data_IF_652895598090
#
_entry.id   IF_652895598090
#
_cell.length_a   1.000
_cell.length_b   1.000
_cell.length_c   1.000
_cell.angle_alpha   90.00
_cell.angle_beta   90.00
_cell.angle_gamma   90.00
#
_symmetry.space_group_name_H-M   'P 1'
#
loop_
_entity.id
_entity.type
_entity.pdbx_description
1 polymer ?
#
# COMPACT_ATOMS: atom_id res chain seq x y z
N UNK A 1 -24.48 -43.50 -69.32
CA UNK A 1 -24.71 -42.29 -67.94
C UNK A 1 -24.48 -42.43 -67.17
N UNK A 2 -23.21 -42.34 -65.99
CA UNK A 2 -22.20 -42.50 -65.03
C UNK A 2 -22.36 -41.04 -64.43
N UNK A 3 -23.40 -40.45 -63.03
CA UNK A 3 -23.21 -39.64 -62.50
C UNK A 3 -22.15 -40.41 -61.36
N UNK A 4 -21.19 -39.17 -60.98
CA UNK A 4 -19.98 -39.73 -60.33
C UNK A 4 -20.59 -38.26 -58.85
N UNK A 5 -20.97 -38.96 -58.11
CA UNK A 5 -21.26 -38.42 -56.33
C UNK A 5 -19.73 -38.11 -56.41
N UNK A 6 -19.35 -36.96 -55.84
CA UNK A 6 -18.10 -36.35 -55.31
C UNK A 6 -18.48 -36.16 -53.82
N UNK A 7 -17.74 -37.54 -53.26
CA UNK A 7 -18.13 -36.93 -51.83
C UNK A 7 -17.03 -35.85 -51.31
N UNK A 8 -17.87 -34.91 -50.58
CA UNK A 8 -17.23 -33.89 -49.82
C UNK A 8 -15.98 -34.61 -48.50
N UNK A 9 -15.00 -34.01 -48.67
CA UNK A 9 -14.02 -34.09 -48.16
C UNK A 9 -14.63 -33.34 -46.77
N UNK A 10 -14.62 -34.08 -45.14
CA UNK A 10 -14.89 -33.53 -44.21
C UNK A 10 -13.70 -33.50 -43.56
N UNK A 11 -13.07 -31.40 -43.92
CA UNK A 11 -11.61 -31.52 -43.10
C UNK A 11 -11.57 -31.76 -41.75
N UNK A 12 -10.87 -31.96 -41.59
CA UNK A 12 -10.56 -32.72 -39.95
C UNK A 12 -10.42 -30.95 -39.28
N UNK A 13 -11.08 -31.17 -37.69
CA UNK A 13 -11.30 -29.87 -36.98
C UNK A 13 -9.45 -29.70 -36.72
N UNK A 14 -8.68 -28.26 -37.23
CA UNK A 14 -7.73 -27.65 -36.90
C UNK A 14 -7.40 -27.98 -35.15
N UNK A 15 -6.14 -28.48 -34.73
CA UNK A 15 -6.30 -28.68 -33.49
C UNK A 15 -5.90 -27.41 -32.54
N UNK A 16 -7.16 -27.42 -31.62
CA UNK A 16 -7.33 -26.08 -30.94
C UNK A 16 -5.82 -26.08 -30.69
N UNK A 17 -5.70 -24.47 -30.92
CA UNK A 17 -4.02 -24.76 -30.50
C UNK A 17 -3.88 -24.11 -29.10
N UNK A 18 -3.02 -24.92 -28.05
CA UNK A 18 -2.61 -25.04 -26.74
C UNK A 18 -2.44 -23.81 -25.94
N UNK A 19 -3.23 -23.51 -24.89
CA UNK A 19 -3.40 -22.17 -24.56
C UNK A 19 -2.06 -21.95 -24.05
N UNK A 20 -1.04 -20.63 -24.37
CA UNK A 20 -0.06 -20.05 -24.03
C UNK A 20 -0.03 -20.03 -23.02
N UNK A 21 0.73 -21.23 -22.22
CA UNK A 21 0.92 -21.11 -20.77
C UNK A 21 2.09 -20.00 -20.10
N UNK A 22 2.01 -19.39 -19.14
CA UNK A 22 2.57 -18.54 -18.68
C UNK A 22 4.03 -19.14 -18.52
N UNK A 23 5.55 -18.02 -18.58
CA UNK A 23 6.70 -18.27 -18.69
C UNK A 23 7.14 -18.54 -17.08
N UNK A 24 8.05 -19.72 -16.93
CA UNK A 24 8.75 -19.72 -16.04
C UNK A 24 7.80 -20.07 -14.93
N UNK A 25 6.79 -20.91 -14.81
CA UNK A 25 5.67 -21.44 -13.40
C UNK A 25 6.74 -22.47 -12.74
N UNK A 26 6.86 -21.93 -11.15
CA UNK A 26 7.39 -22.72 -10.22
C UNK A 26 7.67 -24.33 -10.13
N UNK A 27 8.40 -24.93 -9.56
CA UNK A 27 8.41 -26.80 -9.64
C UNK A 27 6.94 -26.59 -8.74
N UNK A 28 6.38 -28.03 -8.89
CA UNK A 28 5.57 -28.79 -7.63
C UNK A 28 5.75 -29.69 -6.71
N UNK A 29 5.46 -29.89 -5.70
CA UNK A 29 5.74 -31.10 -4.80
C UNK A 29 5.02 -32.29 -5.40
N UNK A 30 5.30 -33.66 -4.84
CA UNK A 30 5.32 -34.80 -5.52
C UNK A 30 3.17 -34.77 -5.73
N UNK A 31 2.94 -33.81 -5.23
CA UNK A 31 1.22 -33.48 -5.09
C UNK A 31 0.91 -33.27 -6.21
N UNK A 32 1.64 -32.25 -6.81
CA UNK A 32 1.52 -31.29 -8.27
C UNK A 32 0.85 -30.08 -7.56
N UNK A 33 1.51 -29.75 -6.24
CA UNK A 33 1.31 -28.55 -5.30
C UNK A 33 2.47 -27.41 -5.32
N UNK A 34 2.18 -26.23 -5.19
CA UNK A 34 3.21 -25.15 -5.01
C UNK A 34 3.33 -24.91 -3.76
N UNK A 35 4.68 -24.43 -3.17
CA UNK A 35 4.43 -24.04 -1.90
C UNK A 35 3.47 -22.27 -2.07
N UNK A 36 3.08 -21.73 -0.87
CA UNK A 36 2.66 -20.44 -1.05
C UNK A 36 3.26 -19.16 -1.32
N UNK A 37 4.86 -19.01 -1.19
CA UNK A 37 5.82 -18.18 -1.46
C UNK A 37 6.06 -18.69 -2.66
N UNK A 38 6.41 -19.49 -3.12
CA UNK A 38 6.95 -19.73 -4.49
C UNK A 38 5.57 -18.93 -5.34
N UNK A 39 4.49 -19.63 -5.19
CA UNK A 39 3.68 -18.92 -6.07
C UNK A 39 3.40 -17.32 -5.89
N UNK A 40 3.17 -17.25 -4.99
CA UNK A 40 2.92 -15.24 -4.30
C UNK A 40 4.91 -14.93 -5.41
N UNK A 41 5.54 -14.92 -4.83
CA UNK A 41 6.80 -14.78 -5.76
C UNK A 41 6.95 -14.77 -7.10
N UNK A 42 6.32 -16.18 -8.23
CA UNK A 42 5.67 -15.80 -9.39
C UNK A 42 4.94 -15.30 -9.56
N UNK A 43 3.66 -15.01 -9.17
CA UNK A 43 2.68 -14.27 -9.32
C UNK A 43 3.55 -12.75 -9.40
N UNK A 44 3.92 -11.95 -8.82
CA UNK A 44 4.72 -11.43 -8.68
C UNK A 44 5.73 -10.45 -9.52
N UNK A 45 6.19 -11.49 -10.07
CA UNK A 45 7.44 -11.84 -11.23
C UNK A 45 6.80 -11.49 -12.76
N UNK A 46 5.13 -11.98 -12.71
CA UNK A 46 4.65 -11.62 -14.17
C UNK A 46 4.24 -10.03 -13.80
N UNK A 47 4.18 -9.03 -12.65
CA UNK A 47 3.87 -7.75 -12.83
C UNK A 47 5.05 -7.04 -12.60
N UNK A 48 4.96 -6.07 -13.53
CA UNK A 48 5.47 -4.57 -12.99
C UNK A 48 4.94 -3.57 -12.45
N UNK A 49 5.73 -2.76 -12.01
CA UNK A 49 5.26 -1.46 -11.08
C UNK A 49 4.39 -0.60 -12.14
N UNK A 50 3.54 0.10 -11.82
CA UNK A 50 2.64 1.51 -12.40
C UNK A 50 3.68 2.23 -12.58
N UNK A 51 4.00 2.61 -14.32
CA UNK A 51 4.64 3.40 -14.44
C UNK A 51 4.78 4.75 -13.45
N UNK A 52 5.73 5.96 -13.44
CA UNK A 52 5.73 7.26 -12.75
C UNK A 52 5.07 7.86 -13.48
N UNK A 53 4.46 9.04 -12.78
CA UNK A 53 3.86 10.18 -13.44
C UNK A 53 3.85 11.49 -12.66
N UNK A 54 4.60 12.80 -13.25
CA UNK A 54 4.70 13.77 -12.19
C UNK A 54 3.31 14.71 -12.00
N UNK A 55 3.55 14.61 -10.24
CA UNK A 55 2.32 14.75 -9.92
C UNK A 55 2.76 16.11 -8.88
N UNK A 56 1.76 16.87 -8.90
CA UNK A 56 2.07 18.62 -7.94
C UNK A 56 2.22 17.72 -6.88
N UNK A 57 3.22 18.53 -5.99
CA UNK A 57 3.43 18.27 -4.29
C UNK A 57 2.56 17.73 -3.85
N UNK A 58 1.30 19.38 -3.37
CA UNK A 58 0.52 18.74 -2.66
C UNK A 58 -1.01 17.93 -3.01
N UNK A 59 -0.48 17.27 -3.95
CA UNK A 59 -1.68 16.13 -4.59
C UNK A 59 -0.54 14.62 -4.26
N UNK A 60 0.77 14.58 -3.96
CA UNK A 60 1.38 13.19 -3.85
C UNK A 60 1.59 12.79 -2.85
N UNK A 61 0.76 12.87 -1.76
CA UNK A 61 0.23 12.68 -0.34
C UNK A 61 -0.21 11.27 -0.56
N UNK A 62 0.46 10.56 0.29
CA UNK A 62 -0.23 8.86 0.42
C UNK A 62 0.58 8.23 -0.98
N UNK A 63 1.22 8.58 -2.08
CA UNK A 63 2.01 8.25 -3.25
C UNK A 63 3.89 7.78 -2.88
N UNK A 64 4.11 7.21 -3.50
CA UNK A 64 5.45 6.53 -3.25
C UNK A 64 6.43 7.39 -4.21
N UNK A 65 7.32 8.08 -3.69
CA UNK A 65 8.43 8.64 -4.87
C UNK A 65 8.78 7.42 -5.89
N UNK A 66 9.36 7.71 -6.79
CA UNK A 66 9.96 7.50 -7.76
C UNK A 66 11.52 7.04 -7.84
N UNK A 67 12.09 8.49 -7.66
CA UNK A 67 13.24 9.18 -7.57
C UNK A 67 13.81 9.33 -5.97
N UNK A 68 15.16 9.71 -6.16
CA UNK A 68 15.75 10.42 -5.16
C UNK A 68 15.39 12.06 -5.39
N UNK A 69 14.55 12.73 -4.51
CA UNK A 69 14.42 14.26 -4.38
C UNK A 69 15.55 14.83 -3.71
N UNK A 70 16.79 15.80 -4.68
CA UNK A 70 17.47 16.90 -4.01
C UNK A 70 17.20 18.29 -3.78
N UNK A 71 17.84 18.71 -3.00
CA UNK A 71 17.31 20.10 -2.22
C UNK A 71 17.77 20.90 -3.76
N UNK A 72 17.12 21.90 -4.52
CA UNK A 72 17.75 22.75 -5.35
C UNK A 72 18.60 23.79 -4.93
N UNK A 73 18.46 24.16 -4.16
CA UNK A 73 19.51 25.33 -2.86
C UNK A 73 19.20 24.79 -1.43
N UNK A 74 19.75 25.65 -0.58
CA UNK A 74 19.38 25.82 0.92
C UNK A 74 18.57 26.28 1.45
N UNK A 75 18.26 25.43 2.06
CA UNK A 75 16.55 25.14 3.07
C UNK A 75 16.61 25.59 4.59
N UNK A 76 15.85 26.71 5.09
CA UNK A 76 16.19 27.91 4.12
C UNK A 76 16.60 28.84 3.65
N UNK A 77 16.55 29.35 2.43
CA UNK A 77 17.11 30.02 0.93
C UNK A 77 18.04 30.98 2.28
N UNK A 78 17.60 31.80 3.23
CA UNK A 78 18.42 32.87 3.99
C UNK A 78 18.15 32.89 5.25
N UNK A 79 18.97 33.66 5.60
CA UNK A 79 18.87 33.32 7.26
C UNK A 79 17.97 34.51 8.30
N UNK A 80 16.99 34.04 8.81
CA UNK A 80 16.20 34.37 9.62
C UNK A 80 16.05 34.77 10.98
N UNK A 81 15.57 36.02 11.55
CA UNK A 81 15.27 36.17 12.69
C UNK A 81 14.02 34.58 13.41
N UNK A 82 14.65 33.73 14.40
CA UNK A 82 13.90 32.64 14.69
C UNK A 82 13.01 33.88 16.16
N UNK A 83 13.11 34.46 16.74
CA UNK A 83 12.25 35.53 18.01
C UNK A 83 12.40 36.93 17.29
N UNK A 84 11.44 37.54 17.81
CA UNK A 84 11.36 39.00 18.06
C UNK A 84 12.39 39.69 18.68
N UNK A 85 12.73 40.64 18.49
CA UNK A 85 14.14 41.34 19.13
C UNK A 85 14.83 41.74 18.55
N UNK A 86 16.27 41.92 18.73
CA UNK A 86 17.33 43.11 18.50
C UNK A 86 18.23 42.31 17.54
N UNK A 87 18.45 42.26 16.52
CA UNK A 87 19.85 41.79 15.57
C UNK A 87 21.00 42.94 15.67
N UNK A 88 22.33 41.92 15.75
CA UNK A 88 23.26 42.78 16.52
C UNK A 88 24.90 41.79 16.07
N UNK A 89 25.93 42.06 15.59
CA UNK A 89 27.06 41.39 15.78
C UNK A 89 27.75 41.00 17.14
N UNK A 90 27.47 39.39 17.42
CA UNK A 90 28.18 38.86 18.19
C UNK A 90 29.22 38.86 18.39
N UNK A 91 30.22 39.98 17.99
CA UNK A 91 31.60 40.05 18.27
C UNK A 91 32.11 40.89 19.41
N UNK A 92 31.08 41.99 19.04
CA UNK A 92 30.32 43.53 19.54
C UNK A 92 30.50 42.73 21.37
N UNK A 93 30.26 41.91 21.49
CA UNK A 93 29.84 41.24 22.95
C UNK A 93 30.85 40.37 23.78
N UNK A 94 32.09 40.03 22.84
CA UNK A 94 33.00 39.77 23.38
C UNK A 94 33.60 39.96 24.87
N UNK A 95 33.80 41.23 25.46
CA UNK A 95 34.06 42.02 26.06
C UNK A 95 32.99 42.12 27.19
N UNK A 96 31.75 41.27 27.38
CA UNK A 96 31.16 41.57 28.55
C UNK A 96 31.45 40.32 29.48
N UNK A 97 30.86 41.17 30.81
CA UNK A 97 31.99 40.41 31.71
C UNK A 97 33.13 40.43 32.21
N UNK A 98 34.13 41.44 31.48
CA UNK A 98 35.25 41.25 31.34
C UNK A 98 35.75 43.50 31.53
N UNK A 99 36.10 44.01 32.89
CA UNK A 99 34.77 43.90 33.91
C UNK A 99 34.40 44.77 33.96
N UNK A 100 32.40 44.32 33.13
CA UNK A 100 31.73 44.82 33.49
C UNK A 100 30.67 44.75 32.55
N UNK A 101 29.51 45.39 32.37
CA UNK A 101 28.43 45.01 31.43
C UNK A 101 29.30 45.79 29.77
N UNK A 102 28.84 45.20 28.65
CA UNK A 102 28.66 46.14 27.78
C UNK A 102 27.33 46.48 27.19
N UNK A 103 27.69 47.78 26.39
CA UNK A 103 26.24 48.34 26.11
C UNK A 103 26.15 48.36 24.77
N UNK A 104 25.33 47.99 23.91
CA UNK A 104 24.67 47.90 22.41
C UNK A 104 23.62 48.85 22.31
N UNK A 105 24.11 49.91 21.71
CA UNK A 105 23.19 51.03 21.05
C UNK A 105 21.92 50.93 20.64
N UNK A 106 20.70 50.78 20.30
CA UNK A 106 19.97 50.51 19.32
C UNK A 106 19.38 51.49 18.21
N UNK A 107 19.50 51.19 17.36
CA UNK A 107 19.63 51.88 15.76
C UNK A 107 18.15 51.62 15.58
N UNK A 108 17.45 53.09 15.31
CA UNK A 108 16.01 52.74 14.58
C UNK A 108 15.77 52.89 12.65
N UNK A 109 17.27 53.43 12.59
CA UNK A 109 17.51 53.62 11.03
C UNK A 109 19.12 53.48 10.99
N UNK A 110 19.72 51.86 10.75
CA UNK A 110 20.83 51.13 10.70
C UNK A 110 21.13 51.49 9.45
N UNK A 111 22.42 51.98 9.30
CA UNK A 111 22.88 51.73 7.67
C UNK A 111 23.11 50.13 7.78
N UNK A 112 23.13 49.83 6.24
CA UNK A 112 23.29 48.27 5.46
C UNK A 112 24.99 48.75 5.34
N UNK A 113 26.06 47.86 5.44
CA UNK A 113 25.42 46.82 6.58
C UNK A 113 25.40 47.27 8.24
N UNK A 114 25.01 47.01 8.85
CA UNK A 114 24.85 47.12 10.12
C UNK A 114 26.68 47.67 10.92
N UNK A 115 25.85 48.68 12.06
CA UNK A 115 27.77 48.98 12.24
C UNK A 115 28.27 48.02 14.13
N UNK A 116 29.08 47.48 13.64
CA UNK A 116 29.50 46.58 14.99
C UNK A 116 29.59 47.86 16.17
N UNK A 117 28.57 46.89 17.28
CA UNK A 117 28.10 48.05 18.56
C UNK A 117 26.90 48.83 18.53
N UNK A 118 26.35 48.49 17.37
CA UNK A 118 24.78 48.56 17.51
C UNK A 118 23.66 47.45 17.20
N UNK A 119 22.92 47.89 17.75
CA UNK A 119 21.69 46.38 17.37
C UNK A 119 20.19 47.14 16.36
N UNK A 120 19.57 46.21 15.93
CA UNK A 120 18.68 46.86 15.03
C UNK A 120 17.06 45.94 15.21
N UNK A 121 16.16 46.10 15.67
CA UNK A 121 14.80 45.80 15.88
C UNK A 121 14.51 44.44 14.51
N UNK A 122 14.09 43.74 14.79
CA UNK A 122 13.91 42.66 14.02
C UNK A 122 12.54 41.42 14.50
N UNK A 123 12.09 41.32 13.40
CA UNK A 123 10.53 40.17 13.53
C UNK A 123 10.75 38.76 13.52
N UNK A 124 10.25 38.32 14.21
CA UNK A 124 10.19 36.70 14.04
C UNK A 124 9.77 36.56 12.93
N UNK A 125 10.74 35.47 12.16
CA UNK A 125 10.82 35.43 10.49
C UNK A 125 11.40 36.51 9.13
N UNK A 126 11.51 37.19 9.75
CA UNK A 126 12.40 38.32 9.44
C UNK A 126 13.72 38.24 8.64
N UNK A 127 14.17 39.08 7.55
CA UNK A 127 15.50 38.32 6.98
C UNK A 127 16.28 38.92 7.91
N UNK A 128 17.56 38.34 8.30
CA UNK A 128 18.92 39.09 9.30
C UNK A 128 19.63 39.74 8.54
N UNK A 129 19.86 41.33 9.20
CA UNK A 129 20.37 42.06 8.11
C UNK A 129 22.11 42.44 8.35
N UNK A 130 22.10 42.68 7.17
CA UNK A 130 23.93 42.60 7.10
C UNK A 130 24.43 43.39 7.91
N UNK A 131 25.59 42.67 8.08
CA UNK A 131 26.56 43.19 9.51
C UNK A 131 26.19 42.37 10.90
N UNK A 132 24.67 41.75 10.93
CA UNK A 132 24.22 41.27 12.37
C UNK A 132 24.37 39.50 11.60
N UNK A 133 24.50 38.59 13.36
CA UNK A 133 24.93 37.14 13.26
C UNK A 133 24.37 36.97 14.63
N UNK A 134 23.48 37.32 15.36
CA UNK A 134 22.79 37.33 16.82
C UNK A 134 21.53 38.06 16.78
N UNK A 135 20.46 37.58 17.13
CA UNK A 135 19.16 38.29 17.86
C UNK A 135 19.32 37.91 18.82
N UNK A 136 19.00 39.09 19.80
CA UNK A 136 18.97 38.96 21.43
C UNK A 136 16.86 39.05 21.86
N UNK A 137 16.76 38.32 22.42
CA UNK A 137 15.29 39.26 23.20
C UNK A 137 15.23 40.35 23.53
N UNK A 138 13.93 41.15 23.57
CA UNK A 138 13.28 42.48 23.58
C UNK A 138 13.81 42.99 25.45
N UNK A 139 13.76 41.99 26.35
CA UNK A 139 14.15 42.11 27.55
C UNK A 139 15.19 42.56 28.11
N UNK A 140 16.26 42.74 27.25
CA UNK A 140 17.67 43.28 27.55
C UNK A 140 17.60 44.61 27.33
N UNK A 141 16.67 45.15 27.27
CA UNK A 141 17.24 46.72 27.21
C UNK A 141 16.88 47.32 28.35
N UNK A 142 17.61 48.24 28.36
CA UNK A 142 17.57 49.37 29.48
C UNK A 142 16.94 50.41 29.46
N UNK A 143 16.66 51.40 31.07
CA UNK A 143 15.77 52.66 30.66
C UNK A 143 15.76 53.49 29.57
N UNK A 144 17.34 53.03 28.81
CA UNK A 144 17.67 54.31 28.07
C UNK A 144 17.06 54.25 26.71
N UNK A 145 17.02 52.51 26.53
CA UNK A 145 16.21 51.60 25.10
C UNK A 145 17.73 51.08 24.95
N UNK A 146 18.28 51.02 25.62
CA UNK A 146 19.84 50.44 24.78
C UNK A 146 20.03 48.86 25.44
N UNK A 147 20.82 47.90 25.20
CA UNK A 147 20.76 46.50 25.21
C UNK A 147 22.25 46.20 26.37
N UNK A 148 21.65 46.07 27.43
CA UNK A 148 23.09 45.88 28.63
C UNK A 148 23.45 44.31 28.68
N UNK A 149 24.24 44.01 28.17
CA UNK A 149 24.95 42.55 28.15
C UNK A 149 25.76 41.57 29.18
N UNK A 150 25.85 41.19 30.40
CA UNK A 150 26.71 40.88 30.93
C UNK A 150 27.82 39.56 30.60
N UNK A 151 27.44 38.97 29.31
CA UNK A 151 27.82 38.02 28.74
C UNK A 151 28.01 37.49 27.29
N UNK A 152 29.19 36.99 26.86
CA UNK A 152 29.46 37.28 25.40
C UNK A 152 27.94 36.28 25.05
N UNK A 153 27.16 36.92 23.90
CA UNK A 153 26.44 36.08 23.15
C UNK A 153 27.20 34.94 22.16
N UNK A 154 26.40 33.84 22.18
CA UNK A 154 26.95 32.64 20.67
C UNK A 154 26.35 33.41 19.44
N UNK A 155 27.39 33.49 18.40
CA UNK A 155 27.25 33.33 17.28
C UNK A 155 25.92 32.84 16.25
N UNK A 156 25.01 33.35 15.77
CA UNK A 156 24.02 32.58 15.42
C UNK A 156 22.43 32.57 16.51
N UNK A 157 23.27 32.83 17.91
CA UNK A 157 21.90 32.87 19.05
C UNK A 157 20.64 33.90 17.86
N UNK A 158 18.97 32.88 18.22
CA UNK A 158 17.86 33.44 17.85
C UNK A 158 18.29 33.54 16.40
N UNK A 159 18.71 32.90 15.71
CA UNK A 159 19.04 32.97 14.04
C UNK A 159 18.88 31.86 13.57
N UNK A 160 18.19 31.43 12.84
CA UNK A 160 18.06 30.40 12.17
C UNK A 160 18.46 30.75 10.64
N UNK A 161 19.46 29.79 10.32
CA UNK A 161 20.88 29.97 9.44
C UNK A 161 19.97 29.12 7.68
N UNK A 162 20.67 29.87 6.73
CA UNK A 162 20.51 29.46 5.43
C UNK A 162 21.41 28.16 5.43
N UNK A 163 20.57 27.12 4.72
CA UNK A 163 20.97 25.58 4.78
C UNK A 163 20.78 24.89 6.20
N UNK A 164 20.03 25.28 7.44
CA UNK A 164 19.98 25.10 8.48
C UNK A 164 19.42 23.57 8.45
N UNK A 165 18.42 23.18 7.77
CA UNK A 165 17.46 22.35 7.44
C UNK A 165 18.27 21.08 6.42
N UNK A 166 18.42 21.72 5.28
CA UNK A 166 19.01 20.47 4.36
C UNK A 166 19.95 22.07 3.30
N UNK A 167 21.35 21.35 3.04
CA UNK A 167 21.88 22.07 2.32
C UNK A 167 21.59 21.57 1.07
N UNK A 168 22.20 22.43 -0.31
CA UNK A 168 21.87 22.44 -1.88
C UNK A 168 22.63 20.93 -2.30
N UNK A 169 21.73 20.25 -2.69
CA UNK A 169 21.92 18.75 -3.37
C UNK A 169 21.94 17.90 -2.19
N UNK A 170 21.24 17.82 -1.18
CA UNK A 170 21.24 17.10 -0.11
C UNK A 170 19.73 16.24 -0.47
N UNK A 171 19.79 15.06 -0.64
CA UNK A 171 18.45 14.38 -0.50
C UNK A 171 17.34 14.24 0.76
N UNK A 172 16.31 15.27 0.07
CA UNK A 172 15.25 15.38 0.96
C UNK A 172 13.86 14.08 0.98
N UNK A 173 14.02 13.33 -0.07
CA UNK A 173 13.21 12.58 0.00
C UNK A 173 14.10 11.30 -0.97
N UNK A 174 13.86 9.96 -0.44
CA UNK A 174 14.23 8.87 -1.13
C UNK A 174 13.47 7.85 -1.96
N UNK A 175 14.13 7.64 -3.48
CA UNK A 175 13.44 6.48 -3.98
C UNK A 175 12.31 5.65 -3.02
N UNK A 176 10.88 5.58 -3.25
CA UNK A 176 10.03 4.52 -2.57
C UNK A 176 9.51 5.29 -0.95
N UNK A 177 10.09 5.82 -0.65
CA UNK A 177 9.88 6.76 0.48
C UNK A 177 8.30 7.24 -0.08
N UNK A 178 7.23 6.82 0.86
CA UNK A 178 5.78 7.37 0.98
C UNK A 178 5.17 9.11 1.38
N UNK A 179 4.99 9.95 0.55
CA UNK A 179 5.19 11.12 0.89
C UNK A 179 3.77 11.29 1.66
N UNK A 180 4.00 12.15 3.20
CA UNK A 180 3.35 12.01 4.19
C UNK A 180 3.46 13.89 4.11
N UNK A 181 2.49 14.31 5.14
CA UNK A 181 2.54 15.96 4.83
C UNK A 181 3.38 16.57 5.43
N UNK A 182 4.70 16.04 6.34
CA UNK A 182 5.93 16.53 6.88
C UNK A 182 6.81 16.68 5.41
N UNK A 183 6.57 15.75 5.05
CA UNK A 183 7.36 15.65 3.24
C UNK A 183 6.95 16.93 2.57
N UNK A 184 5.54 16.80 2.76
CA UNK A 184 5.26 18.08 1.28
C UNK A 184 5.86 19.10 2.04
N UNK A 185 5.33 19.68 2.97
CA UNK A 185 5.96 21.06 3.91
C UNK A 185 7.77 20.97 3.69
N UNK A 186 8.17 19.93 3.36
CA UNK A 186 9.82 20.09 2.82
C UNK A 186 10.29 20.23 1.62
N UNK A 187 9.42 19.56 0.47
CA UNK A 187 9.40 20.05 -0.68
C UNK A 187 8.90 21.44 -1.30
N UNK A 188 7.64 21.91 -0.77
CA UNK A 188 6.99 23.30 -1.00
C UNK A 188 7.94 24.09 -0.21
N UNK A 189 8.88 23.89 0.77
CA UNK A 189 9.66 25.03 1.18
C UNK A 189 11.34 24.56 0.57
N UNK A 190 11.34 23.96 -0.27
CA UNK A 190 12.53 23.96 -1.17
C UNK A 190 11.68 24.27 -2.32
N UNK A 191 10.85 25.01 -2.58
CA UNK A 191 10.42 25.87 -3.92
C UNK A 191 10.62 24.30 -4.93
N UNK A 192 9.90 22.93 -4.44
CA UNK A 192 9.46 21.77 -5.65
C UNK A 192 8.26 22.13 -5.62
N UNK A 193 7.57 21.98 -7.04
CA UNK A 193 6.36 22.03 -7.43
C UNK A 193 5.89 20.82 -8.05
N UNK A 194 6.46 19.99 -8.66
CA UNK A 194 6.30 18.63 -8.76
C UNK A 194 7.40 17.11 -8.23
N UNK A 195 7.02 15.88 -8.47
CA UNK A 195 7.19 14.97 -7.72
C UNK A 195 6.89 14.01 -8.76
N UNK A 196 8.26 12.71 -9.07
CA UNK A 196 7.76 11.63 -10.00
C UNK A 196 7.34 10.38 -8.85
N UNK A 197 6.46 10.17 -8.45
CA UNK A 197 5.77 9.40 -8.04
C UNK A 197 5.02 7.92 -8.83
N UNK A 198 5.03 7.13 -8.18
CA UNK A 198 3.87 5.99 -8.63
C UNK A 198 2.21 6.15 -8.18
N UNK A 199 1.48 6.41 -9.34
CA UNK A 199 -0.04 6.39 -9.39
C UNK A 199 -0.32 5.15 -8.43
N UNK A 200 -1.77 5.68 -7.74
CA UNK A 200 -2.62 4.35 -7.38
C UNK A 200 -2.91 3.57 -8.35
N UNK A 201 -2.85 2.37 -7.60
CA UNK A 201 -3.09 1.30 -9.05
C UNK A 201 -4.48 1.05 -9.54
N UNK A 202 -4.99 0.96 -10.91
CA UNK A 202 -6.67 0.81 -11.21
C UNK A 202 -6.86 -0.78 -11.14
N UNK A 203 -7.84 -0.94 -9.99
CA UNK A 203 -8.33 -2.09 -9.87
C UNK A 203 -9.88 -2.43 -10.20
N UNK A 204 -10.03 -3.31 -10.94
CA UNK A 204 -11.42 -3.34 -11.40
C UNK A 204 -11.98 -5.00 -10.71
N UNK A 205 -12.76 -4.76 -10.13
CA UNK A 205 -13.50 -6.36 -9.48
C UNK A 205 -14.20 -6.77 -10.60
N UNK A 206 -14.49 -7.61 -11.10
CA UNK A 206 -15.38 -8.24 -11.82
C UNK A 206 -16.35 -9.57 -10.40
N UNK A 207 -17.48 -8.94 -10.62
CA UNK A 207 -18.39 -10.16 -9.34
C UNK A 207 -19.52 -10.47 -10.43
N UNK A 208 -19.16 -12.15 -10.32
CA UNK A 208 -20.08 -13.00 -11.63
C UNK A 208 -20.87 -13.95 -9.69
N UNK A 209 -22.18 -13.15 -10.66
CA UNK A 209 -23.51 -13.74 -9.58
C UNK A 209 -24.37 -15.09 -9.64
N UNK A 210 -24.81 -15.85 -9.50
CA UNK A 210 -25.89 -17.08 -9.64
C UNK A 210 -26.53 -16.43 -10.31
N UNK A 211 -26.53 -17.65 -11.26
CA UNK A 211 -27.66 -17.00 -12.46
C UNK A 211 -29.29 -16.73 -11.96
N UNK A 212 -30.20 -16.30 -12.78
CA UNK A 212 -31.60 -16.35 -12.02
C UNK A 212 -32.23 -17.88 -11.18
N UNK A 213 -32.08 -18.62 -12.23
CA UNK A 213 -32.30 -19.94 -11.67
C UNK A 213 -31.51 -20.81 -10.36
N UNK A 214 -30.68 -20.35 -10.35
CA UNK A 214 -29.63 -20.73 -9.38
C UNK A 214 -30.11 -19.81 -7.59
N UNK A 215 -29.92 -18.67 -8.14
CA UNK A 215 -30.98 -17.52 -7.64
C UNK A 215 -32.14 -17.62 -7.16
N UNK A 216 -33.45 -18.16 -7.84
CA UNK A 216 -34.44 -18.77 -7.35
C UNK A 216 -34.22 -19.62 -6.40
N UNK A 217 -33.41 -21.15 -6.49
CA UNK A 217 -33.50 -22.32 -6.10
C UNK A 217 -32.97 -22.10 -4.43
N UNK A 218 -31.98 -21.24 -4.82
CA UNK A 218 -31.20 -20.69 -3.05
C UNK A 218 -32.28 -20.03 -2.44
N UNK A 219 -33.50 -19.10 -2.72
CA UNK A 219 -34.24 -18.17 -2.28
C UNK A 219 -35.55 -19.26 -2.18
N UNK A 220 -36.03 -20.26 -2.71
CA UNK A 220 -36.96 -21.41 -2.08
C UNK A 220 -36.71 -22.09 -1.36
N UNK A 221 -35.17 -22.09 -1.02
CA UNK A 221 -34.69 -23.08 -0.09
C UNK A 221 -34.57 -22.68 1.53
N UNK A 222 -34.75 -21.63 0.81
CA UNK A 222 -34.00 -19.91 2.02
C UNK A 222 -35.82 -20.26 2.95
N UNK A 223 -35.92 -19.68 2.14
CA UNK A 223 -37.62 -19.61 2.65
C UNK A 223 -37.88 -20.77 3.05
N UNK A 224 -38.13 -22.33 2.46
CA UNK A 224 -37.95 -23.65 3.42
C UNK A 224 -38.21 -23.53 4.86
N UNK A 225 -36.55 -22.96 4.77
CA UNK A 225 -35.75 -22.66 6.29
C UNK A 225 -36.33 -21.24 7.23
N UNK A 226 -37.44 -20.65 6.67
CA UNK A 226 -37.54 -19.64 7.59
C UNK A 226 -37.07 -18.38 7.25
N UNK A 227 -36.69 -18.08 6.31
CA UNK A 227 -35.61 -16.82 5.86
C UNK A 227 -36.89 -16.44 5.22
N UNK A 228 -37.53 -15.00 5.38
CA UNK A 228 -38.32 -14.13 4.37
C UNK A 228 -37.63 -13.21 3.28
N UNK A 229 -36.71 -12.95 3.62
CA UNK A 229 -35.62 -11.97 2.78
C UNK A 229 -34.36 -12.65 2.91
N UNK A 230 -33.40 -13.06 1.42
CA UNK A 230 -31.88 -13.40 1.50
C UNK A 230 -31.36 -11.96 0.44
N UNK A 231 -31.04 -11.31 1.53
CA UNK A 231 -30.16 -10.49 1.50
C UNK A 231 -28.93 -11.04 0.26
N UNK A 232 -29.30 -10.03 -1.37
CA UNK A 232 -28.55 -10.18 -2.71
C UNK A 232 -27.29 -9.60 -2.88
N UNK A 233 -26.61 -9.34 -1.98
CA UNK A 233 -25.35 -8.75 -1.33
C UNK A 233 -24.22 -10.01 -1.68
N UNK A 234 -23.85 -10.01 -2.50
CA UNK A 234 -22.62 -10.49 -2.75
C UNK A 234 -21.74 -10.72 -1.65
N UNK A 235 -21.37 -11.54 -0.56
CA UNK A 235 -20.83 -11.56 0.68
C UNK A 235 -19.13 -11.47 -0.15
N UNK A 236 -18.88 -12.43 -0.87
CA UNK A 236 -17.00 -12.55 -1.32
C UNK A 236 -16.85 -11.29 -2.14
N UNK A 237 -17.86 -10.66 -2.79
CA UNK A 237 -17.41 -9.51 -3.57
C UNK A 237 -17.23 -8.50 -2.50
N UNK A 238 -18.52 -7.96 -1.66
CA UNK A 238 -18.50 -7.29 -0.70
C UNK A 238 -16.65 -7.33 0.22
N UNK A 239 -16.55 -8.49 0.78
CA UNK A 239 -15.37 -8.29 1.56
C UNK A 239 -13.65 -7.98 0.68
N UNK A 240 -14.21 -8.56 -0.76
CA UNK A 240 -12.57 -8.44 -1.31
C UNK A 240 -12.80 -6.46 -1.79
N UNK A 241 -13.70 -6.23 -2.09
CA UNK A 241 -14.14 -4.44 -2.50
C UNK A 241 -13.56 -4.01 -1.35
N UNK A 242 -13.79 -4.41 -0.17
CA UNK A 242 -13.48 -3.32 1.19
C UNK A 242 -12.15 -3.77 1.66
N UNK A 243 -11.53 -4.53 1.54
CA UNK A 243 -10.20 -5.24 1.60
C UNK A 243 -9.39 -4.66 0.75
N UNK A 244 -9.79 -4.32 -0.53
CA UNK A 244 -9.09 -3.28 -1.38
C UNK A 244 -9.12 -2.15 -1.40
N UNK A 245 -10.24 -1.54 -1.32
CA UNK A 245 -10.42 -0.58 -0.75
C UNK A 245 -9.21 0.02 0.29
N UNK A 246 -8.61 -0.78 1.29
CA UNK A 246 -8.13 -0.53 2.70
C UNK A 246 -6.83 -0.44 2.29
N UNK A 247 -6.54 -0.64 0.94
CA UNK A 247 -4.73 -0.51 0.25
C UNK A 247 -4.54 0.90 -0.76
N UNK A 248 -5.08 1.99 -0.12
CA UNK A 248 -5.11 3.00 -1.32
C UNK A 248 -5.24 2.78 -2.44
N UNK A 249 -5.95 2.15 -3.67
CA UNK A 249 -5.83 2.04 -4.69
C UNK A 249 -7.56 2.58 -5.24
N UNK A 250 -7.53 2.61 -6.75
CA UNK A 250 -8.65 2.94 -7.21
C UNK A 250 -9.32 1.97 -7.58
N UNK A 251 -10.64 1.31 -7.10
CA UNK A 251 -11.18 0.36 -7.04
C UNK A 251 -12.56 1.12 -8.25
N UNK A 252 -12.87 0.00 -9.14
CA UNK A 252 -14.31 -0.09 -9.75
C UNK A 252 -14.52 -1.04 -9.43
N UNK A 253 -16.29 -1.46 -9.25
CA UNK A 253 -16.66 -3.05 -9.53
C UNK A 253 -17.63 -2.97 -10.21
N UNK A 254 -17.72 -4.07 -11.12
CA UNK A 254 -18.86 -4.63 -12.21
C UNK A 254 -19.05 -5.89 -11.39
N UNK A 255 -20.53 -5.32 -11.94
CA UNK A 255 -21.44 -6.87 -11.30
C UNK A 255 -22.12 -7.79 -12.52
N UNK A 256 -21.69 -8.87 -12.57
CA UNK A 256 -23.27 -9.56 -13.85
C UNK A 256 -23.73 -10.57 -13.32
N UNK A 257 -24.66 -11.63 -13.98
CA UNK A 257 -24.85 -12.58 -13.58
C UNK A 257 -25.07 -13.39 -14.84
N UNK A 258 -24.72 -13.16 -16.10
CA UNK A 258 -24.53 -13.49 -17.07
C UNK A 258 -24.06 -15.40 -16.90
N UNK A 259 -24.97 -16.01 -17.57
CA UNK A 259 -24.47 -17.36 -18.02
C UNK A 259 -23.74 -17.76 -19.55
N UNK A 260 -23.37 -16.21 -20.16
CA UNK A 260 -22.73 -16.46 -21.64
C UNK A 260 -21.64 -16.36 -21.68
N UNK A 261 -21.06 -17.12 -21.83
CA UNK A 261 -19.69 -17.39 -22.14
C UNK A 261 -18.75 -15.99 -23.06
N UNK A 262 -19.50 -15.60 -23.86
CA UNK A 262 -18.94 -14.77 -25.12
C UNK A 262 -19.25 -13.43 -24.33
N UNK A 263 -20.38 -13.17 -23.57
CA UNK A 263 -20.74 -11.89 -22.69
C UNK A 263 -19.31 -11.48 -21.27
N UNK A 264 -19.24 -12.95 -20.66
CA UNK A 264 -18.34 -12.84 -19.81
C UNK A 264 -16.94 -12.31 -20.16
N UNK A 265 -16.41 -13.06 -21.62
CA UNK A 265 -15.33 -12.94 -22.28
C UNK A 265 -15.13 -11.33 -22.45
N UNK A 266 -16.21 -10.50 -23.19
CA UNK A 266 -16.26 -9.43 -24.02
C UNK A 266 -16.10 -8.36 -21.93
N UNK A 267 -16.46 -8.67 -21.37
CA UNK A 267 -16.82 -8.12 -19.97
C UNK A 267 -15.32 -8.03 -19.16
N UNK A 268 -14.61 -9.19 -18.99
CA UNK A 268 -13.63 -9.36 -18.25
C UNK A 268 -12.52 -8.69 -19.34
N UNK A 269 -12.89 -8.49 -20.62
CA UNK A 269 -11.79 -7.92 -21.66
C UNK A 269 -12.03 -6.31 -21.47
N UNK A 270 -13.30 -6.00 -21.29
CA UNK A 270 -13.41 -4.34 -21.20
C UNK A 270 -12.60 -3.63 -19.79
N UNK A 271 -13.01 -4.72 -18.88
CA UNK A 271 -12.93 -5.07 -17.48
C UNK A 271 -11.00 -4.61 -17.38
N UNK A 272 -10.17 -5.21 -18.50
CA UNK A 272 -8.52 -4.86 -18.52
C UNK A 272 -8.61 -3.82 -19.30
N UNK A 273 -9.58 -3.12 -20.22
CA UNK A 273 -9.27 -1.82 -20.66
C UNK A 273 -8.81 -0.76 -19.47
N UNK A 274 -7.72 -0.35 -19.41
CA UNK A 274 -7.26 0.77 -18.32
C UNK A 274 -7.22 0.25 -17.08
N UNK A 275 -7.52 -1.28 -16.83
CA UNK A 275 -6.76 -1.59 -15.43
C UNK A 275 -5.41 -1.73 -15.53
N UNK A 276 -4.72 -1.74 -13.74
CA UNK A 276 -3.67 -2.60 -13.46
C UNK A 276 -3.88 -3.55 -12.69
N UNK A 277 -5.14 -4.29 -12.38
CA UNK A 277 -5.35 -5.84 -11.90
C UNK A 277 -6.72 -5.43 -12.03
N UNK A 278 -7.02 -6.71 -12.62
CA UNK A 278 -8.79 -7.17 -13.03
C UNK A 278 -8.63 -8.49 -11.81
N UNK A 279 -9.50 -8.12 -10.53
CA UNK A 279 -10.18 -9.58 -9.58
C UNK A 279 -11.45 -10.06 -9.67
N UNK A 280 -11.55 -10.96 -10.19
CA UNK A 280 -12.62 -11.53 -10.03
C UNK A 280 -13.13 -12.54 -9.25
N UNK A 281 -14.36 -12.58 -8.25
CA UNK A 281 -15.06 -13.30 -8.27
C UNK A 281 -16.29 -14.05 -8.15
N UNK A 282 -16.62 -15.25 -7.80
CA UNK A 282 -18.11 -15.37 -7.88
C UNK A 282 -18.84 -16.48 -7.13
N UNK A 283 -19.54 -16.31 -7.16
CA UNK A 283 -20.28 -16.83 -5.74
C UNK A 283 -21.09 -17.89 -6.62
N UNK A 284 -21.30 -18.62 -7.78
CA UNK A 284 -21.96 -19.45 -8.81
C UNK A 284 -21.19 -20.76 -8.44
N UNK A 285 -21.57 -21.68 -7.77
CA UNK A 285 -21.21 -23.23 -7.64
C UNK A 285 -21.32 -24.22 -8.70
N UNK A 286 -20.98 -24.31 -9.62
CA UNK A 286 -20.74 -25.06 -10.25
C UNK A 286 -20.47 -26.83 -9.81
N UNK A 287 -20.77 -27.38 -9.38
CA UNK A 287 -20.83 -29.28 -9.03
C UNK A 287 -19.67 -30.01 -10.20
N UNK A 288 -18.67 -30.23 -10.08
CA UNK A 288 -17.87 -30.93 -10.89
C UNK A 288 -17.26 -30.11 -12.34
N UNK A 289 -17.13 -28.78 -12.14
CA UNK A 289 -16.77 -28.08 -13.81
C UNK A 289 -16.16 -26.86 -12.83
N UNK A 290 -15.24 -25.92 -13.26
CA UNK A 290 -14.10 -25.21 -13.48
C UNK A 290 -15.36 -24.12 -12.48
N UNK A 291 -15.21 -22.86 -12.07
CA UNK A 291 -15.86 -21.46 -11.91
C UNK A 291 -16.11 -21.12 -13.78
N UNK A 292 -17.11 -20.08 -13.89
CA UNK A 292 -16.99 -19.75 -15.06
C UNK A 292 -16.45 -18.97 -15.44
N UNK A 293 -15.89 -17.98 -14.47
CA UNK A 293 -14.55 -17.17 -15.48
C UNK A 293 -13.60 -17.49 -15.88
N UNK A 294 -13.04 -19.20 -14.88
CA UNK A 294 -11.81 -19.52 -14.90
C UNK A 294 -12.10 -20.12 -16.18
N UNK A 295 -13.42 -20.98 -17.08
CA UNK A 295 -13.53 -21.35 -18.22
C UNK A 295 -13.44 -20.76 -19.17
N UNK A 296 -13.17 -19.30 -19.36
CA UNK A 296 -13.31 -18.53 -20.24
C UNK A 296 -11.98 -17.58 -20.65
N UNK A 297 -11.07 -18.01 -19.75
CA UNK A 297 -9.70 -17.63 -19.71
C UNK A 297 -8.75 -18.20 -20.73
N UNK A 298 -9.10 -19.01 -21.03
CA UNK A 298 -7.46 -19.62 -21.52
C UNK A 298 -7.61 -18.89 -22.96
N UNK A 299 -8.73 -18.96 -24.35
CA UNK A 299 -8.69 -17.73 -25.50
C UNK A 299 -7.98 -16.29 -25.31
N UNK A 300 -8.04 -16.09 -23.91
CA UNK A 300 -8.36 -14.77 -23.42
C UNK A 300 -6.53 -14.14 -23.66
N UNK A 301 -5.66 -15.58 -22.99
CA UNK A 301 -4.11 -14.54 -22.95
C UNK A 301 -3.44 -16.09 -22.19
N UNK A 302 -2.46 -15.94 -21.50
CA UNK A 302 -1.77 -16.82 -20.85
C UNK A 302 -2.26 -16.69 -19.50
N UNK A 303 -2.31 -18.49 -19.24
CA UNK A 303 -3.69 -18.92 -17.82
C UNK A 303 -2.89 -19.90 -17.05
N UNK A 304 -2.63 -19.39 -16.02
CA UNK A 304 -2.09 -20.56 -14.69
C UNK A 304 -3.32 -21.11 -13.74
N UNK A 305 -3.62 -22.55 -14.03
CA UNK A 305 -4.36 -22.88 -13.11
C UNK A 305 -3.49 -23.80 -12.10
N UNK A 306 -3.42 -23.19 -10.89
CA UNK A 306 -2.26 -23.79 -9.84
C UNK A 306 -2.88 -24.47 -8.73
N UNK A 307 -2.61 -25.48 -8.46
CA UNK A 307 -2.77 -25.93 -6.67
C UNK A 307 -1.57 -25.68 -6.05
N UNK A 308 -1.96 -25.03 -4.79
CA UNK A 308 -0.96 -24.24 -4.18
C UNK A 308 -0.95 -25.29 -2.17
N UNK A 309 -0.39 -25.38 -2.02
CA UNK A 309 -0.48 -26.12 -0.27
C UNK A 309 -0.75 -25.23 0.82
N UNK A 310 -2.16 -25.00 0.47
CA UNK A 310 -2.34 -24.35 1.60
C UNK A 310 -4.02 -24.88 1.35
N UNK A 311 -4.66 -23.87 3.03
CA UNK A 311 -6.10 -24.35 3.22
C UNK A 311 -6.63 -22.79 4.24
N UNK A 312 -7.52 -22.35 3.68
CA UNK A 312 -8.25 -22.68 2.79
C UNK A 312 -7.64 -22.20 1.17
N UNK A 313 -8.04 -22.38 -0.11
CA UNK A 313 -8.36 -21.61 -0.99
C UNK A 313 -7.15 -22.60 -1.47
N UNK A 314 -6.84 -23.90 -2.12
CA UNK A 314 -5.93 -24.52 -2.43
C UNK A 314 -5.97 -24.28 -3.99
N UNK A 315 -6.82 -24.05 -4.96
CA UNK A 315 -6.94 -24.07 -6.26
C UNK A 315 -6.74 -22.76 -6.38
N UNK A 316 -6.13 -21.92 -7.19
CA UNK A 316 -5.80 -20.57 -7.69
C UNK A 316 -5.71 -20.48 -9.47
N UNK A 317 -6.25 -19.37 -9.84
CA UNK A 317 -6.42 -19.04 -11.21
C UNK A 317 -5.36 -17.64 -11.51
N UNK A 318 -5.09 -17.45 -12.31
CA UNK A 318 -3.86 -16.47 -12.72
C UNK A 318 -3.72 -16.38 -14.36
N UNK A 319 -3.95 -15.57 -14.58
CA UNK A 319 -3.82 -14.99 -16.11
C UNK A 319 -3.76 -13.85 -16.80
N UNK A 320 -2.64 -13.49 -17.60
CA UNK A 320 -2.29 -11.85 -18.39
C UNK A 320 -3.22 -12.17 -19.79
N UNK A 321 -4.47 -11.00 -19.37
CA UNK A 321 -5.79 -10.97 -20.67
C UNK A 321 -5.00 -10.02 -21.43
N UNK A 322 -5.32 -9.98 -22.46
CA UNK A 322 -5.69 -9.12 -24.11
C UNK A 322 -6.51 -8.01 -23.57
N UNK A 323 -6.30 -6.95 -24.19
CA UNK A 323 -5.06 -6.30 -25.12
C UNK A 323 -4.32 -5.81 -23.51
N UNK A 324 -2.61 -6.14 -24.27
CA UNK A 324 -2.15 -5.25 -22.62
C UNK A 324 -1.50 -6.40 -21.61
N UNK A 325 -2.11 -7.41 -21.81
CA UNK A 325 -1.42 -8.66 -20.58
C UNK A 325 -1.26 -8.24 -19.30
N UNK A 326 -3.12 -7.54 -19.03
CA UNK A 326 -3.35 -7.36 -18.12
C UNK A 326 -3.39 -8.27 -16.66
N UNK A 327 -2.82 -8.44 -15.87
CA UNK A 327 -3.10 -9.45 -14.68
C UNK A 327 -4.27 -9.76 -14.32
N UNK A 328 -5.04 -10.60 -14.30
CA UNK A 328 -6.30 -11.25 -13.77
C UNK A 328 -6.06 -12.55 -12.81
N UNK A 329 -6.69 -12.39 -11.62
CA UNK A 329 -6.89 -12.87 -10.41
C UNK A 329 -8.10 -13.41 -10.41
N UNK A 330 -8.26 -14.99 -10.16
CA UNK A 330 -9.84 -15.85 -10.17
C UNK A 330 -9.68 -15.52 -8.38
N UNK A 331 -10.54 -15.27 -7.27
CA UNK A 331 -10.62 -15.76 -6.09
C UNK A 331 -11.64 -16.98 -5.78
N UNK A 332 -10.99 -18.24 -4.66
CA UNK A 332 -12.08 -18.85 -4.37
C UNK A 332 -13.37 -18.44 -3.82
N UNK A 333 -14.07 -19.68 -4.34
CA UNK A 333 -15.55 -19.30 -3.57
C UNK A 333 -15.82 -18.98 -2.26
N UNK A 334 -16.63 -18.11 -1.65
CA UNK A 334 -16.83 -18.00 -0.76
C UNK A 334 -15.48 -16.83 0.37
N UNK A 335 -16.31 -16.23 1.00
CA UNK A 335 -15.25 -14.93 1.20
C UNK A 335 -14.61 -15.10 2.79
N UNK A 336 -14.44 -16.28 3.08
CA UNK A 336 -13.24 -17.03 4.10
C UNK A 336 -12.21 -17.51 3.09
N UNK A 337 -12.20 -18.02 1.91
CA UNK A 337 -11.29 -18.84 1.13
C UNK A 337 -10.47 -17.58 0.22
N UNK A 338 -11.83 -16.73 -0.49
CA UNK A 338 -11.44 -15.29 -1.11
C UNK A 338 -10.33 -14.28 -0.08
N UNK A 339 -10.65 -14.36 1.25
CA UNK A 339 -9.59 -13.47 1.80
C UNK A 339 -8.30 -13.92 2.15
N UNK A 340 -8.64 -15.11 2.37
CA UNK A 340 -7.27 -15.23 2.26
C UNK A 340 -6.28 -15.49 1.18
N UNK A 341 -6.55 -15.99 0.00
CA UNK A 341 -5.94 -15.63 -1.20
C UNK A 341 -6.17 -13.80 -1.61
N UNK A 342 -6.73 -13.46 -1.19
CA UNK A 342 -6.48 -11.59 -1.41
C UNK A 342 -5.16 -11.33 -0.55
N UNK A 343 -5.32 -11.96 0.77
CA UNK A 343 -3.99 -11.27 1.17
C UNK A 343 -2.61 -12.22 1.35
N UNK A 344 -2.92 -13.49 0.26
CA UNK A 344 -1.81 -14.08 0.45
C UNK A 344 -1.22 -13.60 -1.00
N UNK A 345 -1.73 -13.19 -2.36
CA UNK A 345 -1.59 -13.51 -3.57
C UNK A 345 -2.15 -11.58 -4.06
N UNK A 346 -3.39 -11.77 -3.95
CA UNK A 346 -3.28 -10.09 -4.47
C UNK A 346 -2.61 -8.76 -3.69
N UNK A 347 -2.35 -8.29 -2.38
CA UNK A 347 -2.19 -8.12 -1.14
C UNK A 347 -0.41 -7.75 -2.11
N UNK A 348 -0.03 -9.09 -2.34
CA UNK A 348 1.51 -8.83 -2.54
C UNK A 348 1.81 -7.98 -4.11
N UNK A 349 0.59 -8.53 -5.11
CA UNK A 349 0.70 -7.71 -6.10
C UNK A 349 0.02 -6.39 -6.56
N UNK A 350 -0.46 -5.87 -5.65
CA UNK A 350 -1.29 -4.60 -5.52
C UNK A 350 0.42 -3.59 -4.95
N UNK A 351 0.89 -4.32 -3.63
CA UNK A 351 2.16 -3.79 -3.36
C UNK A 351 2.77 -3.71 -4.67
N UNK A 352 3.48 -4.82 -5.22
CA UNK A 352 4.20 -4.52 -6.22
C UNK A 352 3.82 -3.55 -7.40
N UNK A 353 2.25 -3.64 -7.67
CA UNK A 353 2.55 -2.50 -8.90
C UNK A 353 2.37 -1.03 -8.26
N UNK A 354 1.69 -0.64 -6.82
CA UNK A 354 2.31 0.44 -6.33
C UNK A 354 3.94 0.90 -6.00
N UNK A 355 4.68 -0.48 -6.19
CA UNK A 355 6.06 0.12 -6.34
C UNK A 355 6.62 -0.01 -4.41
N UNK A 356 5.38 -0.66 -3.53
CA UNK A 356 6.17 -0.24 -2.30
C UNK A 356 6.64 -1.50 -1.72
N UNK A 357 7.51 -1.50 -0.65
CA UNK A 357 7.58 -2.88 -0.33
C UNK A 357 6.75 -3.64 0.56
N UNK A 358 7.37 -5.09 0.80
CA UNK A 358 6.53 -6.06 0.81
C UNK A 358 5.83 -5.53 2.86
N UNK A 359 4.37 -5.89 2.73
CA UNK A 359 4.02 -5.75 3.73
C UNK A 359 4.18 -5.88 4.51
N UNK A 360 4.77 -5.27 6.25
CA UNK A 360 5.60 -6.09 7.84
C UNK A 360 4.21 -7.44 8.14
N UNK A 361 5.02 -8.20 8.65
CA UNK A 361 5.02 -9.37 9.20
C UNK A 361 4.88 -9.24 10.78
N UNK A 362 3.79 -9.20 11.61
CA UNK A 362 3.79 -9.26 12.24
C UNK A 362 3.71 -10.65 13.23
N UNK A 363 4.31 -10.79 14.17
CA UNK A 363 4.46 -12.00 14.69
C UNK A 363 4.02 -12.00 16.34
N UNK A 364 3.35 -13.15 16.34
CA UNK A 364 2.35 -13.01 17.76
C UNK A 364 2.35 -14.41 18.51
N UNK A 365 3.05 -14.71 19.54
CA UNK A 365 2.47 -15.69 20.66
C UNK A 365 1.42 -16.67 20.73
N UNK A 366 1.30 -17.86 20.32
CA UNK A 366 0.34 -18.78 20.67
C UNK A 366 -0.25 -18.69 22.14
N UNK A 367 -2.00 -18.76 22.47
CA UNK A 367 -2.15 -18.52 23.31
C UNK A 367 -2.51 -19.96 23.88
N UNK A 368 -2.96 -20.76 23.07
CA UNK A 368 -2.99 -21.91 22.58
C UNK A 368 -2.64 -23.14 21.82
N UNK A 369 -2.20 -24.63 22.03
CA UNK A 369 -1.55 -25.23 21.00
C UNK A 369 -2.95 -25.21 19.27
N UNK A 370 -2.28 -24.59 17.78
CA UNK A 370 -3.09 -24.75 16.97
C UNK A 370 -2.95 -26.16 16.17
N UNK A 371 -3.90 -27.10 15.74
CA UNK A 371 -3.57 -27.80 14.51
C UNK A 371 -2.96 -27.32 13.46
N UNK A 372 -2.04 -27.81 12.98
CA UNK A 372 -1.96 -28.12 11.66
C UNK A 372 -2.33 -28.81 10.51
N UNK A 373 -2.39 -29.07 8.98
CA UNK A 373 -2.16 -29.65 8.43
C UNK A 373 -1.04 -30.16 8.07
N UNK A 374 -1.30 -31.77 7.79
CA UNK A 374 0.14 -32.54 7.73
C UNK A 374 0.99 -31.81 6.59
N UNK A 375 0.48 -31.05 5.13
CA UNK A 375 0.97 -31.20 3.72
C UNK A 375 0.70 -29.41 3.59
N UNK A 376 -0.15 -29.07 3.99
CA UNK A 376 -0.63 -27.68 3.65
C UNK A 376 -0.49 -26.32 4.94
N UNK A 377 -0.07 -25.05 4.45
CA UNK A 377 0.31 -24.26 5.30
C UNK A 377 -1.47 -23.39 5.79
N UNK A 378 -1.75 -23.26 6.90
CA UNK A 378 -3.27 -23.32 7.38
C UNK A 378 -3.88 -21.89 7.83
N UNK A 379 -4.45 -21.02 7.34
CA UNK A 379 -4.46 -20.04 7.13
C UNK A 379 -5.71 -19.75 8.53
N UNK A 380 -5.37 -19.30 9.48
CA UNK A 380 -6.52 -19.14 10.50
C UNK A 380 -6.66 -17.77 11.57
N UNK A 381 -8.26 -17.38 11.09
CA UNK A 381 -8.41 -16.30 12.09
C UNK A 381 -7.92 -16.30 13.36
N UNK A 382 -7.83 -15.00 13.58
CA UNK A 382 -6.68 -14.79 15.05
C UNK A 382 -7.23 -13.55 15.34
N UNK A 383 -7.11 -13.41 17.09
CA UNK A 383 -7.36 -12.22 17.87
C UNK A 383 -6.39 -11.76 18.36
N UNK A 384 -5.97 -10.55 18.44
CA UNK A 384 -4.05 -10.44 18.98
C UNK A 384 -4.74 -9.35 20.25
N UNK A 385 -4.49 -9.69 20.98
CA UNK A 385 -3.69 -8.92 22.50
C UNK A 385 -2.33 -8.78 23.17
N UNK A 386 -2.37 -7.76 23.82
CA UNK A 386 -0.81 -7.66 24.51
C UNK A 386 -0.91 -8.52 25.96
N UNK A 387 -0.37 -9.30 26.07
CA UNK A 387 -0.22 -9.74 27.64
C UNK A 387 1.81 -9.47 28.06
N UNK A 388 1.68 -8.97 29.17
CA UNK A 388 3.08 -8.57 29.59
C UNK A 388 3.83 -7.57 28.44
N UNK A 389 3.04 -7.11 27.73
CA UNK A 389 3.60 -5.73 26.40
C UNK A 389 3.80 -6.96 25.10
N UNK A 390 3.57 -8.58 25.28
CA UNK A 390 4.20 -9.16 24.20
C UNK A 390 2.84 -9.32 23.42
N UNK A 391 2.85 -9.16 21.34
CA UNK A 391 1.70 -9.78 21.20
C UNK A 391 1.13 -11.25 21.45
N UNK A 392 0.18 -11.47 21.64
CA UNK A 392 -0.60 -13.08 21.57
C UNK A 392 -1.38 -13.11 20.63
N UNK A 393 -1.56 -14.10 19.81
CA UNK A 393 -2.98 -14.31 19.35
C UNK A 393 -3.20 -15.34 19.54
N UNK A 394 -4.89 -15.57 20.07
CA UNK A 394 -5.60 -16.55 19.81
C UNK A 394 -6.61 -17.04 18.73
N UNK A 395 -7.08 -18.15 18.27
CA UNK A 395 -8.02 -18.69 17.43
C UNK A 395 -9.22 -17.24 17.59
N UNK A 396 -9.98 -17.02 16.29
CA UNK A 396 -11.16 -16.57 16.81
C UNK A 396 -12.53 -17.63 16.14
N UNK A 397 -13.14 -17.94 17.27
CA UNK A 397 -14.02 -18.94 16.40
C UNK A 397 -13.39 -20.27 17.30
N UNK A 398 -14.87 -21.62 17.73
CA UNK A 398 -14.69 -22.62 18.77
C UNK A 398 -14.03 -23.49 17.86
N UNK A 399 -14.09 -23.64 16.75
CA UNK A 399 -14.26 -24.70 15.45
C UNK A 399 -13.31 -25.32 14.73
N UNK A 400 -12.99 -26.56 14.14
CA UNK A 400 -12.01 -26.73 13.37
C UNK A 400 -12.40 -26.39 12.03
N UNK A 401 -13.49 -26.07 11.87
CA UNK A 401 -13.91 -24.99 10.26
C UNK A 401 -14.42 -23.65 10.85
N UNK A 402 -13.52 -22.87 9.82
CA UNK A 402 -13.33 -21.44 9.70
C UNK A 402 -14.99 -21.21 9.35
N UNK A 403 -15.63 -20.29 10.21
CA UNK A 403 -16.71 -19.73 10.05
C UNK A 403 -16.85 -18.33 9.21
N UNK A 404 -17.35 -17.46 8.29
CA UNK A 404 -17.97 -16.20 8.41
C UNK A 404 -17.67 -15.21 9.03
N UNK A 405 -18.57 -15.85 10.61
CA UNK A 405 -18.57 -15.14 11.74
C UNK A 405 -17.51 -14.99 12.20
N UNK A 406 -16.26 -15.99 12.15
CA UNK A 406 -14.82 -16.27 12.63
C UNK A 406 -14.35 -14.98 12.26
N UNK A 407 -14.27 -14.63 10.72
CA UNK A 407 -13.52 -13.17 10.11
C UNK A 407 -14.31 -12.26 10.77
N UNK A 408 -15.12 -11.83 11.19
CA UNK A 408 -16.13 -10.53 11.81
C UNK A 408 -15.09 -10.64 13.23
N UNK A 409 -14.86 -11.58 13.86
CA UNK A 409 -13.78 -11.57 15.15
C UNK A 409 -12.29 -11.42 15.48
N UNK A 410 -12.18 -11.71 13.83
CA UNK A 410 -10.45 -11.62 13.73
C UNK A 410 -9.69 -10.03 13.57
N UNK A 411 -8.73 -10.11 14.00
CA UNK A 411 -7.96 -8.74 14.10
C UNK A 411 -7.01 -9.26 13.13
N UNK A 412 -6.71 -10.48 12.73
CA UNK A 412 -5.38 -10.83 11.96
C UNK A 412 -5.62 -12.65 11.42
N UNK A 413 -4.88 -13.01 10.46
CA UNK A 413 -4.74 -14.13 9.91
C UNK A 413 -3.25 -14.46 10.45
N UNK A 414 -3.12 -15.70 10.77
CA UNK A 414 -2.10 -16.38 11.67
C UNK A 414 -1.63 -17.34 10.36
N UNK A 415 -0.28 -17.63 9.97
CA UNK A 415 -0.09 -18.44 8.77
C UNK A 415 0.59 -19.59 9.68
N UNK A 416 0.10 -20.83 9.55
CA UNK A 416 0.18 -21.86 10.18
C UNK A 416 0.93 -22.80 9.32
N UNK A 417 2.63 -22.82 9.42
CA UNK A 417 2.86 -23.58 8.50
C UNK A 417 2.22 -25.61 8.72
N UNK A 418 2.54 -25.95 7.20
CA UNK A 418 2.13 -27.36 7.52
C UNK A 418 3.46 -28.21 8.39
N UNK A 419 2.62 -29.99 8.89
CA UNK A 419 3.35 -30.24 10.00
C UNK A 419 2.58 -31.24 10.70
N UNK A 420 2.73 -32.59 11.63
CA UNK A 420 2.45 -33.69 11.79
C UNK A 420 1.24 -33.40 12.94
N UNK A 421 2.60 -32.30 13.86
CA UNK A 421 2.06 -32.06 15.26
C UNK A 421 1.75 -30.55 15.54
N UNK A 422 0.94 -30.83 16.64
CA UNK A 422 -0.11 -28.79 16.85
C UNK A 422 1.31 -27.74 16.87
N UNK A 423 0.94 -26.37 17.01
CA UNK A 423 2.04 -25.64 16.66
C UNK A 423 1.56 -25.91 18.30
N UNK A 424 2.85 -25.31 19.35
CA UNK A 424 2.41 -25.50 20.86
C UNK A 424 2.64 -23.77 21.66
N UNK A 425 1.46 -23.99 22.67
CA UNK A 425 1.25 -22.73 22.99
C UNK A 425 2.74 -21.82 23.21
N UNK A 426 3.07 -20.33 23.48
CA UNK A 426 4.03 -19.72 23.45
C UNK A 426 4.52 -19.67 22.00
N UNK A 427 4.66 -20.45 20.94
CA UNK A 427 5.23 -20.19 19.55
C UNK A 427 5.39 -19.12 18.56
N UNK A 428 6.29 -18.33 18.05
CA UNK A 428 5.38 -17.25 17.55
C UNK A 428 4.98 -17.82 16.09
N UNK A 429 3.79 -16.88 15.63
CA UNK A 429 3.50 -17.22 14.35
C UNK A 429 3.19 -15.95 13.97
N UNK A 430 3.63 -16.18 11.95
CA UNK A 430 3.67 -14.95 11.26
C UNK A 430 1.94 -14.67 11.32
N UNK A 431 1.34 -13.29 11.33
CA UNK A 431 -0.05 -12.47 11.29
C UNK A 431 -0.16 -11.51 10.42
N UNK A 432 -0.80 -11.54 9.84
CA UNK A 432 -1.53 -10.50 8.49
C UNK A 432 -2.42 -10.17 9.11
N UNK A 433 -2.70 -8.92 9.12
CA UNK A 433 -3.74 -8.01 9.70
C UNK A 433 -4.36 -7.82 8.59
N UNK A 434 -6.25 -7.54 9.41
CA UNK A 434 -7.17 -7.67 8.03
C UNK A 434 -7.47 -5.91 8.18
N UNK A 435 -7.00 -5.45 9.07
CA UNK A 435 -7.12 -3.84 9.06
C UNK A 435 -5.76 -2.94 9.15
#
# INVERSE_FOLDING_TARGET
>A
MALFHRKKQVEAPEPEAEPLGLPGAPETDMSGRRSVDDHCDYLCSLVQAVPPVAVEVPRAVGLAACEDVHAPHDVPVVTTAVIDGYALDSASTRMAGRPGAVEIQVDRRPPSPVIPGTAVRVMAGSLLPEGTDCVLPPDLLNADGDIVLFSPVKRWAGARLAGSDYGRGEVLVRNGTILHPGIISVLASAGIDEVFVRPRPKVVIVAVRADEDQRAEIERKARANGADDIASLDATAAAIESATRALDVNVTVVSTNTSSDSELTRLLANAGRGADLVIATSDRIVVGQQDPVSSVLPPMGGTDFARVAMEPGANQVFALIDPGLVPLIVLPVGPGPALVSFMAFVRPLLRKLSGLPPAEKLKAETDRPIARHPESTTFVPVRLARVGGRPVLSRAGMGDVTHVVDLSMADAIAVVGAGDEPVPTGMPLTCWRLG
#
